data_IF_216236958256
#
_entry.id   IF_216236958256
#
_cell.length_a   1.000
_cell.length_b   1.000
_cell.length_c   1.000
_cell.angle_alpha   90.00
_cell.angle_beta   90.00
_cell.angle_gamma   90.00
#
_symmetry.space_group_name_H-M   'P 1'
#
loop_
_entity.id
_entity.type
_entity.pdbx_description
1 polymer ?
#
# COMPACT_ATOMS: atom_id res chain seq x y z
N UNK A 1 7.49 -4.61 -6.62
CA UNK A 1 6.45 -4.83 -5.56
C UNK A 1 7.04 -6.52 -5.54
N UNK A 2 6.82 -7.53 -4.78
CA UNK A 2 6.60 -8.64 -4.57
C UNK A 2 5.29 -8.71 -5.35
N UNK A 3 4.81 -10.15 -6.30
CA UNK A 3 3.33 -10.89 -6.56
C UNK A 3 3.40 -11.31 -5.17
N UNK A 4 1.92 -11.52 -5.45
CA UNK A 4 1.16 -12.75 -4.21
C UNK A 4 1.05 -12.13 -2.76
N UNK A 5 1.18 -10.90 -2.53
CA UNK A 5 1.29 -10.24 -1.27
C UNK A 5 -0.24 -9.82 -0.75
N UNK A 6 -1.12 -10.50 0.28
CA UNK A 6 -2.25 -10.90 0.96
C UNK A 6 -3.25 -11.55 -0.07
N UNK A 7 -2.17 -12.92 -0.73
CA UNK A 7 -3.13 -13.77 -1.28
C UNK A 7 -2.61 -15.64 -0.45
N UNK A 8 -3.48 -15.84 -0.12
CA UNK A 8 -3.54 -16.77 0.70
C UNK A 8 -4.04 -18.08 -0.35
N UNK A 9 -4.10 -19.32 0.12
CA UNK A 9 -4.64 -20.61 -0.41
C UNK A 9 -6.07 -20.55 -0.44
N UNK A 10 -6.36 -19.68 0.58
CA UNK A 10 -8.10 -19.92 0.72
C UNK A 10 -8.61 -18.69 1.12
N UNK A 11 -7.74 -17.71 0.84
CA UNK A 11 -8.43 -15.71 1.00
C UNK A 11 -7.25 -15.29 0.49
N UNK A 12 -7.85 -13.88 0.14
CA UNK A 12 -8.00 -12.91 -0.19
C UNK A 12 -7.80 -11.64 0.55
N UNK A 13 -6.43 -10.89 0.98
CA UNK A 13 -6.88 -9.89 1.96
C UNK A 13 -7.12 -8.53 0.73
N UNK A 14 -8.01 -8.04 1.56
CA UNK A 14 -9.05 -6.84 0.67
C UNK A 14 -7.55 -5.62 0.60
N UNK A 15 -6.37 -5.61 0.84
CA UNK A 15 -5.47 -5.19 -0.17
C UNK A 15 -4.67 -6.25 -0.39
N UNK A 16 -4.15 -6.36 -1.26
CA UNK A 16 -3.10 -7.55 -1.65
C UNK A 16 -2.77 -6.73 -3.58
N UNK A 17 -0.99 -7.66 -3.67
CA UNK A 17 -0.57 -7.66 -4.78
C UNK A 17 -0.97 -9.10 -5.82
N UNK A 18 -1.55 -8.99 -6.79
CA UNK A 18 -1.68 -10.50 -7.74
C UNK A 18 -0.31 -10.61 -8.37
N UNK A 19 0.09 -9.82 -9.80
CA UNK A 19 0.43 -10.11 -10.92
C UNK A 19 2.52 -9.32 -10.73
N UNK A 20 3.58 -9.58 -11.39
CA UNK A 20 4.98 -9.33 -11.34
C UNK A 20 5.00 -7.16 -11.87
N UNK A 21 3.62 -7.06 -11.89
CA UNK A 21 3.20 -5.73 -12.34
C UNK A 21 3.62 -4.73 -11.19
N UNK A 22 3.25 -5.14 -9.78
CA UNK A 22 3.27 -4.62 -8.85
C UNK A 22 2.24 -3.67 -8.38
N UNK A 23 0.97 -3.77 -9.29
CA UNK A 23 -0.07 -2.90 -8.70
C UNK A 23 -0.71 -3.33 -7.67
N UNK A 24 -1.56 -2.79 -6.71
CA UNK A 24 -1.67 -2.83 -5.59
C UNK A 24 -3.27 -2.50 -5.41
N UNK A 25 -3.80 -4.11 -5.27
CA UNK A 25 -5.30 -4.07 -5.40
C UNK A 25 -6.15 -3.77 -4.32
N UNK A 26 -7.03 -2.99 -4.28
CA UNK A 26 -7.91 -2.42 -3.16
C UNK A 26 -9.38 -3.14 -3.22
N UNK A 27 -9.35 -4.12 -3.09
CA UNK A 27 -11.21 -5.02 -2.94
C UNK A 27 -11.34 -5.42 -1.98
N UNK A 28 -12.65 -4.39 -1.48
CA UNK A 28 -13.77 -4.83 -0.49
C UNK A 28 -14.87 -5.69 -0.65
N UNK A 29 -15.39 -6.59 0.18
CA UNK A 29 -16.82 -6.92 0.74
C UNK A 29 -17.56 -5.74 1.49
N UNK A 30 -18.52 -5.22 1.21
CA UNK A 30 -18.86 -4.11 2.09
C UNK A 30 -18.92 -2.79 2.11
N UNK A 31 -18.98 -1.89 3.59
CA UNK A 31 -19.03 -0.82 3.32
C UNK A 31 -17.38 -0.56 3.61
N UNK A 32 -16.94 0.34 2.81
CA UNK A 32 -15.31 1.19 3.17
C UNK A 32 -15.55 2.02 3.75
N UNK A 33 -14.33 2.24 4.63
CA UNK A 33 -13.80 3.24 5.53
C UNK A 33 -12.69 3.91 5.28
N UNK A 34 -12.15 5.22 5.42
CA UNK A 34 -10.49 5.73 5.55
C UNK A 34 -10.09 5.24 5.80
N UNK A 35 -9.64 4.65 6.80
CA UNK A 35 -8.78 3.65 7.73
C UNK A 35 -8.94 2.41 6.97
N UNK A 36 -9.47 2.00 5.89
CA UNK A 36 -9.25 0.19 5.39
C UNK A 36 -8.59 0.87 3.94
N UNK A 37 -8.39 2.06 3.51
CA UNK A 37 -7.53 2.21 2.30
C UNK A 37 -6.53 3.50 2.28
N UNK A 38 -5.37 2.96 3.87
CA UNK A 38 -4.51 4.28 4.00
C UNK A 38 -3.61 3.07 3.18
N UNK A 39 -2.28 3.89 3.02
CA UNK A 39 -0.57 3.27 2.64
C UNK A 39 -0.47 1.87 4.01
N UNK A 40 -0.76 2.43 5.31
CA UNK A 40 -0.13 1.56 6.44
C UNK A 40 -1.02 0.17 5.98
N UNK A 41 -2.59 0.01 5.08
CA UNK A 41 -3.14 -1.12 5.73
C UNK A 41 -2.50 -2.02 4.61
N UNK A 42 -2.02 -1.32 3.36
CA UNK A 42 -0.79 -2.14 3.10
C UNK A 42 0.49 -3.09 3.18
N UNK A 43 1.01 -1.80 3.88
CA UNK A 43 2.33 -2.38 4.89
C UNK A 43 1.72 -3.54 5.88
N UNK A 44 1.14 -2.98 6.20
CA UNK A 44 0.36 -4.08 7.11
C UNK A 44 0.02 -5.46 6.33
N UNK A 45 -0.41 -5.34 5.33
CA UNK A 45 -0.81 -6.96 5.07
C UNK A 45 0.34 -7.44 3.88
N UNK A 46 1.18 -6.52 3.77
CA UNK A 46 2.97 -7.56 3.46
C UNK A 46 3.17 -7.69 4.46
N UNK A 47 2.85 -7.32 5.99
CA UNK A 47 3.32 -7.49 7.51
C UNK A 47 5.03 -7.04 7.53
N UNK A 48 5.04 -5.78 6.90
CA UNK A 48 5.99 -4.51 7.04
C UNK A 48 5.59 -3.53 7.59
N UNK A 49 6.44 -2.68 8.11
CA UNK A 49 6.27 -1.48 8.55
C UNK A 49 6.79 -0.76 7.17
N UNK A 50 6.08 0.09 6.86
CA UNK A 50 6.64 1.75 5.85
C UNK A 50 8.15 2.11 6.38
N UNK A 51 8.36 1.94 7.65
CA UNK A 51 10.22 2.13 7.84
C UNK A 51 11.03 1.47 7.96
N UNK A 52 10.17 -0.25 7.23
CA UNK A 52 11.39 -1.63 7.38
C UNK A 52 12.88 -1.35 6.45
N UNK A 53 12.40 -0.19 5.63
CA UNK A 53 13.06 0.03 4.13
C UNK A 53 14.58 0.42 4.67
N UNK A 54 14.18 1.74 5.43
CA UNK A 54 15.78 2.41 5.98
C UNK A 54 15.08 3.58 6.85
N UNK A 55 16.11 4.23 7.54
CA UNK A 55 16.22 5.28 8.74
C UNK A 55 15.39 6.34 8.17
N UNK A 56 15.03 6.98 6.84
CA UNK A 56 14.61 8.46 6.69
C UNK A 56 13.97 7.62 5.13
N UNK A 57 12.27 8.07 5.14
CA UNK A 57 11.50 7.53 4.09
C UNK A 57 10.47 9.26 3.49
N UNK A 58 11.27 9.08 2.07
CA UNK A 58 10.53 10.22 1.35
C UNK A 58 9.12 9.60 0.35
N UNK A 59 8.36 10.68 0.34
CA UNK A 59 7.30 9.84 -0.41
C UNK A 59 6.53 11.12 -1.03
N UNK A 60 6.89 10.72 -2.38
CA UNK A 60 5.41 11.41 -3.10
C UNK A 60 4.68 10.85 -3.87
N UNK A 61 3.67 11.49 -4.44
CA UNK A 61 1.87 10.99 -4.57
C UNK A 61 2.10 12.06 -6.11
N UNK A 62 1.98 11.61 -7.24
CA UNK A 62 1.56 12.08 -8.72
C UNK A 62 2.55 13.23 -8.88
N UNK A 63 3.97 12.61 -8.14
CA UNK A 63 5.00 13.59 -8.45
C UNK A 63 5.21 14.76 -7.24
N UNK A 64 4.16 15.01 -6.41
CA UNK A 64 4.11 15.69 -5.57
C UNK A 64 4.16 15.27 -4.39
N UNK A 65 5.32 16.50 -3.25
CA UNK A 65 6.00 15.57 -2.02
C UNK A 65 4.46 15.74 -1.28
N UNK A 66 4.10 14.05 -0.84
CA UNK A 66 3.46 14.04 0.44
C UNK A 66 4.32 13.55 1.81
N UNK A 67 3.78 14.19 2.70
CA UNK A 67 4.18 13.67 4.19
C UNK A 67 3.21 12.73 5.19
N UNK A 68 2.09 12.68 4.57
CA UNK A 68 0.86 11.17 5.25
C UNK A 68 1.90 10.29 5.69
N UNK A 69 2.39 9.52 4.60
CA UNK A 69 2.97 8.75 4.83
C UNK A 69 2.08 7.14 5.10
N UNK A 70 2.27 6.47 5.79
CA UNK A 70 1.07 5.25 6.41
C UNK A 70 -0.56 6.05 6.72
N UNK A 71 -0.29 7.68 7.01
CA UNK A 71 -1.95 7.72 7.43
C UNK A 71 -2.88 8.35 5.78
N UNK A 72 -2.16 8.24 4.39
CA UNK A 72 -2.21 8.80 3.65
C UNK A 72 -3.77 7.71 2.27
N UNK A 73 -4.45 8.30 2.30
CA UNK A 73 -5.39 7.50 2.04
C UNK A 73 -5.45 7.53 0.02
N UNK A 74 -5.54 6.13 0.02
CA UNK A 74 -5.09 5.73 -1.20
C UNK A 74 -6.19 6.24 -2.18
N UNK A 75 -6.01 6.88 -3.80
CA UNK A 75 -7.23 7.06 -4.37
C UNK A 75 -6.73 5.76 -5.64
N UNK A 76 -7.79 5.57 -6.63
CA UNK A 76 -7.40 5.22 -7.80
C UNK A 76 -6.38 6.02 -8.76
N UNK A 77 -5.63 4.97 -9.24
CA UNK A 77 -4.36 5.80 -10.14
C UNK A 77 -3.49 6.80 -9.73
N UNK A 78 -3.72 6.48 -8.05
CA UNK A 78 -2.16 7.60 -7.51
C UNK A 78 -1.05 6.79 -7.85
N UNK A 79 0.20 7.15 -8.24
CA UNK A 79 1.28 6.98 -7.85
C UNK A 79 2.09 7.26 -7.24
N UNK A 80 2.02 6.12 -6.11
CA UNK A 80 3.14 6.74 -4.63
C UNK A 80 4.55 5.67 -5.13
N UNK A 81 5.45 7.24 -4.62
CA UNK A 81 6.90 6.58 -4.59
C UNK A 81 7.37 6.81 -3.36
N UNK A 82 8.12 5.55 -2.89
CA UNK A 82 8.56 6.04 -1.45
C UNK A 82 10.58 5.80 -1.76
N UNK A 83 11.11 6.77 -1.15
CA UNK A 83 12.78 6.70 -1.05
C UNK A 83 12.91 6.34 0.01
N UNK A 84 14.16 5.37 0.32
CA UNK A 84 14.48 5.26 1.55
C UNK A 84 15.80 5.54 1.58
N UNK A 85 16.49 6.05 2.35
CA UNK A 85 17.67 7.02 2.72
C UNK A 85 18.90 5.53 3.79
#
# INVERSE_FOLDING_TARGET
MPSGLGVGLSSVSPVHTHEPDGVVHLEFQGLVRKNNITLKQFFKSWGKDINSFGTSVKMTVNGQENTELGSYVMKDKDKIELRYE
#
